data_IF_067963116687
#
_entry.id   IF_067963116687
#
_cell.length_a   1.000
_cell.length_b   1.000
_cell.length_c   1.000
_cell.angle_alpha   90.00
_cell.angle_beta   90.00
_cell.angle_gamma   90.00
#
_symmetry.space_group_name_H-M   'P 1'
#
loop_
_entity.id
_entity.type
_entity.pdbx_description
1 polymer ?
#
# COMPACT_ATOMS: atom_id res chain seq x y z
N UNK A 1 4.10 9.43 -22.90
CA UNK A 1 4.38 10.52 -21.64
C UNK A 1 2.76 11.31 -21.99
N UNK A 2 1.63 11.49 -22.66
CA UNK A 2 0.66 12.07 -23.13
C UNK A 2 -0.64 11.89 -21.72
N UNK A 3 -0.51 10.74 -21.48
CA UNK A 3 -1.37 9.75 -20.41
C UNK A 3 -0.68 9.93 -19.12
N UNK A 4 0.33 10.47 -18.72
CA UNK A 4 1.01 11.24 -17.39
C UNK A 4 -0.06 12.43 -17.37
N UNK A 5 0.51 13.01 -18.40
CA UNK A 5 0.41 14.84 -18.22
C UNK A 5 -1.60 14.87 -18.50
N UNK A 6 -2.19 14.03 -19.04
CA UNK A 6 -3.39 14.49 -18.70
C UNK A 6 -4.17 13.77 -17.11
N UNK A 7 -3.77 12.52 -17.05
CA UNK A 7 -3.21 12.24 -15.66
C UNK A 7 -3.13 13.23 -14.62
N UNK A 8 -2.37 14.08 -14.37
CA UNK A 8 -1.50 14.91 -13.66
C UNK A 8 -2.65 16.39 -13.45
N UNK A 9 -3.26 16.85 -14.87
CA UNK A 9 -3.78 18.09 -15.11
C UNK A 9 -4.94 17.63 -14.79
N UNK A 10 -5.16 16.43 -14.80
CA UNK A 10 -6.95 15.94 -14.05
C UNK A 10 -6.89 15.91 -12.77
N UNK A 11 -5.87 14.82 -12.18
CA UNK A 11 -5.80 14.96 -10.50
C UNK A 11 -5.50 15.86 -9.95
N UNK A 12 -4.55 16.57 -10.31
CA UNK A 12 -4.06 17.65 -9.59
C UNK A 12 -4.51 19.26 -10.46
N UNK A 13 -4.69 19.36 -11.22
CA UNK A 13 -5.33 21.05 -11.89
C UNK A 13 -6.64 21.04 -12.08
N UNK A 14 -7.22 19.56 -12.00
CA UNK A 14 -8.94 20.10 -11.67
C UNK A 14 -9.06 20.30 -10.04
N UNK A 15 -8.83 19.56 -9.58
CA UNK A 15 -8.98 20.48 -7.80
C UNK A 15 -8.51 21.94 -7.62
N UNK A 16 -7.16 21.83 -8.14
CA UNK A 16 -7.14 23.67 -7.89
C UNK A 16 -7.66 24.58 -8.64
N UNK A 17 -8.02 24.12 -9.76
CA UNK A 17 -9.45 24.89 -10.19
C UNK A 17 -10.48 25.52 -9.66
N UNK A 18 -11.23 24.52 -9.36
CA UNK A 18 -11.95 24.17 -8.59
C UNK A 18 -11.68 24.97 -6.78
N UNK A 19 -10.71 24.52 -6.51
CA UNK A 19 -10.01 25.44 -4.93
C UNK A 19 -10.05 26.86 -5.01
N UNK A 20 -9.64 27.31 -6.32
CA UNK A 20 -9.92 28.81 -6.75
C UNK A 20 -10.90 29.63 -7.22
N UNK A 21 -11.84 28.79 -7.58
CA UNK A 21 -13.05 28.96 -8.10
C UNK A 21 -14.57 29.70 -6.88
N UNK A 22 -13.99 28.45 -6.03
CA UNK A 22 -14.77 28.35 -4.88
C UNK A 22 -14.12 29.20 -3.49
N UNK A 23 -12.93 29.71 -3.44
CA UNK A 23 -12.62 30.36 -2.28
C UNK A 23 -13.35 31.77 -2.13
N UNK A 24 -13.95 32.38 -3.37
CA UNK A 24 -14.52 33.82 -3.32
C UNK A 24 -15.91 33.71 -2.65
N UNK A 25 -16.34 32.79 -2.15
CA UNK A 25 -17.81 32.73 -1.75
C UNK A 25 -17.72 31.99 -0.39
N UNK A 26 -17.14 30.72 0.16
CA UNK A 26 -17.09 30.39 1.40
C UNK A 26 -15.33 29.83 2.18
N UNK A 27 -15.78 30.38 3.29
CA UNK A 27 -14.92 29.90 4.10
C UNK A 27 -13.85 28.80 4.12
N UNK A 28 -12.80 28.76 3.61
CA UNK A 28 -11.30 27.64 3.60
C UNK A 28 -11.74 26.30 3.71
N UNK A 29 -12.71 25.84 5.15
CA UNK A 29 -12.45 24.54 5.23
C UNK A 29 -14.03 24.16 3.86
N UNK A 30 -14.86 25.02 3.58
CA UNK A 30 -15.77 24.42 2.95
C UNK A 30 -15.34 24.61 1.09
N UNK A 31 -14.14 25.09 0.87
CA UNK A 31 -13.50 24.78 -0.70
C UNK A 31 -12.65 23.82 -0.80
N UNK A 32 -12.26 23.18 0.52
CA UNK A 32 -11.80 21.92 0.87
C UNK A 32 -12.20 21.16 0.39
N UNK A 33 -13.59 20.79 0.91
CA UNK A 33 -14.39 19.77 0.93
C UNK A 33 -15.08 19.52 -0.60
N UNK A 34 -15.67 20.92 -1.34
CA UNK A 34 -15.93 20.98 -2.49
C UNK A 34 -14.90 20.32 -3.46
N UNK A 35 -13.36 20.61 -3.37
CA UNK A 35 -12.31 20.06 -4.45
C UNK A 35 -12.27 18.71 -4.06
N UNK A 36 -12.68 18.38 -2.82
CA UNK A 36 -12.19 16.84 -2.86
C UNK A 36 -13.78 16.01 -3.79
N UNK A 37 -14.50 16.36 -4.05
CA UNK A 37 -15.77 15.97 -4.36
C UNK A 37 -15.86 15.46 -5.93
N UNK A 38 -15.11 15.48 -6.95
CA UNK A 38 -14.53 15.51 -8.12
C UNK A 38 -13.49 14.60 -7.80
N UNK A 39 -12.25 13.98 -7.27
CA UNK A 39 -11.91 12.94 -7.16
C UNK A 39 -12.50 11.70 -6.66
N UNK A 40 -13.17 12.12 -5.88
CA UNK A 40 -14.04 11.23 -4.82
C UNK A 40 -15.06 10.60 -6.04
N UNK A 41 -16.02 11.71 -6.65
CA UNK A 41 -16.94 11.10 -7.79
C UNK A 41 -16.28 10.46 -8.42
N UNK A 42 -14.71 10.44 -9.24
CA UNK A 42 -13.96 9.54 -10.37
C UNK A 42 -13.92 8.48 -9.88
N UNK A 43 -13.55 8.04 -8.38
CA UNK A 43 -13.13 6.83 -7.98
C UNK A 43 -14.59 6.02 -7.70
N UNK A 44 -15.94 6.86 -7.09
CA UNK A 44 -17.21 6.45 -7.55
C UNK A 44 -17.45 5.60 -9.16
N UNK A 45 -17.65 6.62 -9.38
CA UNK A 45 -17.46 6.11 -11.37
C UNK A 45 -16.75 5.25 -11.57
N UNK A 46 -15.65 5.13 -11.32
CA UNK A 46 -14.70 4.32 -11.65
C UNK A 46 -14.68 2.65 -11.16
N UNK A 47 -15.51 2.59 -9.87
CA UNK A 47 -15.59 1.52 -9.30
C UNK A 47 -17.51 1.33 -9.67
N UNK A 48 -18.03 1.98 -9.77
CA UNK A 48 -19.66 1.61 -10.75
C UNK A 48 -19.35 1.22 -12.56
N UNK A 49 -18.62 1.42 -12.99
CA UNK A 49 -18.56 1.15 -14.09
C UNK A 49 -17.32 0.15 -14.43
N UNK A 50 -15.99 -0.14 -13.66
CA UNK A 50 -15.28 -0.95 -13.76
C UNK A 50 -15.33 -2.59 -13.22
N UNK A 51 -16.84 -3.05 -12.15
CA UNK A 51 -16.93 -3.88 -11.38
C UNK A 51 -15.95 -4.68 -10.89
N UNK A 52 -14.80 -3.74 -10.23
CA UNK A 52 -14.00 -4.37 -9.45
C UNK A 52 -13.96 -2.95 -8.64
N UNK A 53 -14.71 -3.99 -7.14
CA UNK A 53 -14.29 -3.38 -6.03
C UNK A 53 -12.81 -3.00 -5.43
N UNK A 54 -12.25 -1.43 -6.09
CA UNK A 54 -10.62 -0.82 -5.42
C UNK A 54 -11.26 -0.54 -4.32
N UNK A 55 -11.40 -1.66 -3.53
CA UNK A 55 -10.80 -1.75 -1.86
C UNK A 55 -10.14 -1.08 -1.45
N UNK A 56 -8.95 -0.48 -2.22
CA UNK A 56 -7.95 0.74 -1.86
C UNK A 56 -8.53 2.37 -2.12
N UNK A 57 -9.49 2.57 -3.01
CA UNK A 57 -10.29 3.17 -3.57
C UNK A 57 -11.26 3.83 -2.44
N UNK A 58 -12.30 2.59 -2.07
CA UNK A 58 -13.37 2.97 -1.09
C UNK A 58 -12.52 3.53 0.32
N UNK A 59 -11.41 2.91 0.82
CA UNK A 59 -10.72 3.22 2.34
C UNK A 59 -10.14 4.89 2.26
N UNK A 60 -9.40 4.79 0.92
CA UNK A 60 -9.23 6.51 0.26
C UNK A 60 -10.48 7.34 0.81
N UNK A 61 -11.57 7.43 -0.02
CA UNK A 61 -12.85 7.66 0.51
C UNK A 61 -13.19 7.72 1.77
N UNK A 62 -13.48 7.14 2.29
CA UNK A 62 -13.70 6.82 3.38
C UNK A 62 -12.83 7.67 4.62
N UNK A 63 -11.22 7.79 4.26
CA UNK A 63 -10.39 8.35 5.30
C UNK A 63 -10.34 10.12 4.72
N UNK A 64 -10.48 10.35 3.67
CA UNK A 64 -11.24 11.56 3.26
C UNK A 64 -12.41 11.96 4.13
N UNK A 65 -13.38 11.07 3.63
CA UNK A 65 -14.64 11.31 4.61
C UNK A 65 -14.59 11.45 6.40
N UNK A 66 -13.55 10.76 6.90
CA UNK A 66 -13.33 10.84 8.30
C UNK A 66 -11.96 12.11 8.28
N UNK A 67 -11.05 12.48 7.73
CA UNK A 67 -10.56 14.08 7.68
C UNK A 67 -11.71 14.90 7.55
N UNK A 68 -12.64 14.62 6.83
CA UNK A 68 -13.12 16.11 6.60
C UNK A 68 -14.73 16.10 7.58
N UNK A 69 -14.64 15.16 8.24
CA UNK A 69 -15.65 15.43 9.55
C UNK A 69 -15.14 15.58 10.82
N UNK A 70 -13.50 15.46 10.89
CA UNK A 70 -12.68 15.49 12.08
C UNK A 70 -12.65 17.76 11.61
N UNK A 71 -12.36 18.02 10.32
CA UNK A 71 -12.19 18.76 10.02
C UNK A 71 -13.70 19.74 10.13
N UNK A 72 -14.52 19.56 9.97
CA UNK A 72 -15.71 20.74 10.55
C UNK A 72 -15.91 20.94 11.64
N UNK A 73 -15.50 20.11 12.52
CA UNK A 73 -15.30 20.17 14.14
C UNK A 73 -14.44 20.89 14.70
N UNK A 74 -13.37 22.02 13.61
CA UNK A 74 -12.17 22.28 13.97
C UNK A 74 -12.02 23.69 14.12
N UNK A 75 -12.12 24.38 15.14
CA UNK A 75 -11.94 25.64 14.94
C UNK A 75 -10.46 26.20 16.34
N UNK A 76 -10.10 25.23 16.68
CA UNK A 76 -8.86 25.35 17.88
C UNK A 76 -7.44 24.91 17.32
N UNK A 77 -6.31 25.03 17.64
CA UNK A 77 -5.41 24.34 17.50
C UNK A 77 -4.67 22.98 17.91
N UNK A 78 -5.71 22.25 18.87
CA UNK A 78 -5.63 20.82 19.43
C UNK A 78 -6.34 20.17 17.88
N UNK A 79 -7.09 21.25 17.45
CA UNK A 79 -8.06 20.20 15.84
C UNK A 79 -7.41 20.14 15.01
N UNK A 80 -6.19 20.96 14.65
CA UNK A 80 -5.40 20.91 13.91
C UNK A 80 -4.30 19.46 14.02
N UNK A 81 -3.88 19.40 15.02
CA UNK A 81 -3.29 18.18 15.44
C UNK A 81 -4.01 16.84 15.28
N UNK A 82 -5.40 17.01 15.54
CA UNK A 82 -6.11 15.89 15.80
C UNK A 82 -6.48 15.36 13.55
N UNK A 83 -5.95 16.86 13.10
CA UNK A 83 -6.11 16.24 11.72
C UNK A 83 -4.87 15.34 10.94
N UNK A 84 -4.21 15.98 11.38
CA UNK A 84 -2.62 15.31 11.26
C UNK A 84 -2.92 14.37 11.48
N UNK A 85 -2.79 13.93 12.56
CA UNK A 85 -3.05 12.42 12.77
C UNK A 85 -4.45 11.79 12.28
N UNK A 86 -5.24 11.78 11.71
CA UNK A 86 -6.15 11.05 11.19
C UNK A 86 -5.43 10.37 9.92
N UNK A 87 -4.08 11.18 9.03
CA UNK A 87 -3.22 10.93 7.86
C UNK A 87 -3.08 9.48 7.99
N UNK A 88 -2.11 9.59 9.56
CA UNK A 88 -1.77 8.28 10.18
C UNK A 88 -2.18 7.34 10.56
N UNK A 89 -3.27 7.51 11.03
CA UNK A 89 -4.41 6.62 11.20
C UNK A 89 -5.45 6.02 9.54
N UNK A 90 -5.64 6.54 8.73
CA UNK A 90 -5.54 6.16 7.03
C UNK A 90 -4.42 5.15 6.98
N UNK A 91 -3.25 5.30 6.68
CA UNK A 91 -2.40 4.98 6.72
C UNK A 91 -2.38 3.42 7.37
N UNK A 92 -2.47 3.38 8.73
CA UNK A 92 -2.54 2.60 9.23
C UNK A 92 -3.82 1.62 8.75
N UNK A 93 -4.85 2.12 8.60
CA UNK A 93 -6.25 0.91 8.53
C UNK A 93 -5.87 0.10 6.94
N UNK A 94 -5.30 1.34 6.37
CA UNK A 94 -5.05 0.63 4.53
C UNK A 94 -4.22 -0.68 4.28
N UNK A 95 -3.37 -0.40 5.78
CA UNK A 95 -2.42 -2.07 6.03
C UNK A 95 -3.44 -2.66 6.81
N UNK A 96 -3.79 -2.62 7.55
CA UNK A 96 -4.95 -3.04 8.30
C UNK A 96 -5.90 -4.05 7.50
N UNK A 97 -6.53 -2.82 6.01
CA UNK A 97 -7.25 -4.10 5.65
C UNK A 97 -7.18 -4.85 4.57
N UNK A 98 -5.43 -4.15 4.38
CA UNK A 98 -4.78 -5.25 3.15
C UNK A 98 -4.93 -6.70 3.42
N UNK A 99 -4.62 -7.03 4.93
CA UNK A 99 -4.56 -8.57 5.78
C UNK A 99 -5.90 -8.95 5.49
N UNK A 100 -7.02 -8.35 5.61
CA UNK A 100 -8.14 -9.01 5.53
C UNK A 100 -8.07 -10.02 4.34
N UNK A 101 -8.39 -11.20 4.79
CA UNK A 101 -8.40 -12.44 3.33
C UNK A 101 -10.02 -12.11 3.38
N UNK A 102 -10.38 -11.20 2.52
CA UNK A 102 -11.21 -11.06 1.69
C UNK A 102 -11.08 -11.56 0.53
N UNK A 103 -11.15 -13.21 -0.01
CA UNK A 103 -11.17 -13.76 -1.18
C UNK A 103 -12.61 -13.45 -1.36
N UNK A 104 -12.96 -13.10 -2.35
CA UNK A 104 -14.48 -13.30 -3.24
C UNK A 104 -13.56 -13.67 -4.43
N UNK A 105 -14.81 -14.21 -5.43
CA UNK A 105 -14.50 -14.86 -7.08
C UNK A 105 -13.93 -14.51 -7.90
N UNK A 106 -14.11 -12.67 -7.58
CA UNK A 106 -13.46 -11.84 -9.07
C UNK A 106 -12.22 -10.52 -8.13
N UNK A 107 -11.86 -10.89 -6.85
CA UNK A 107 -11.39 -9.83 -6.14
C UNK A 107 -10.77 -10.70 -4.97
N UNK A 108 -8.74 -11.41 -5.25
CA UNK A 108 -7.84 -11.52 -4.67
C UNK A 108 -7.08 -10.95 -3.63
N UNK A 109 -7.23 -10.21 -1.90
CA UNK A 109 -6.64 -9.27 -1.50
C UNK A 109 -5.71 -9.48 -1.47
N UNK A 110 -4.18 -8.66 -1.76
CA UNK A 110 -2.50 -8.58 -1.41
C UNK A 110 -2.27 -7.82 -0.37
N UNK A 111 -1.33 -7.96 0.51
CA UNK A 111 -1.16 -6.98 1.38
C UNK A 111 -0.39 -6.15 0.91
N UNK A 112 -0.79 -4.94 1.68
CA UNK A 112 0.33 -3.80 0.31
C UNK A 112 1.51 -3.73 0.41
N UNK A 113 2.35 -4.10 0.83
CA UNK A 113 3.97 -4.74 0.71
C UNK A 113 3.68 -5.35 -0.37
N UNK A 114 2.99 -6.46 -0.82
CA UNK A 114 3.15 -7.31 -1.67
C UNK A 114 3.05 -6.43 -3.25
N UNK A 115 1.87 -5.62 -2.95
CA UNK A 115 1.92 -4.59 -4.53
C UNK A 115 2.45 -3.66 -4.51
N UNK A 116 3.42 -3.26 -3.25
CA UNK A 116 4.43 -2.02 -3.18
C UNK A 116 5.77 -3.05 -3.70
N UNK A 117 6.06 -4.09 -3.45
CA UNK A 117 6.56 -4.87 -4.04
C UNK A 117 6.92 -5.52 -5.67
N UNK A 118 5.36 -5.41 -5.87
CA UNK A 118 5.20 -5.81 -7.69
C UNK A 118 5.53 -4.30 -8.57
N UNK A 119 5.31 -3.28 -7.85
CA UNK A 119 5.53 -2.06 -8.72
C UNK A 119 6.90 -1.98 -8.53
N UNK A 120 8.05 -2.08 -7.99
CA UNK A 120 9.48 -2.26 -7.36
C UNK A 120 10.26 -3.11 -8.51
N UNK A 121 9.66 -4.07 -8.78
CA UNK A 121 9.94 -5.37 -9.63
C UNK A 121 9.51 -5.03 -10.90
N UNK A 122 8.08 -4.13 -11.26
CA UNK A 122 7.85 -3.91 -12.71
C UNK A 122 8.45 -3.98 -13.71
N UNK A 123 9.40 -3.04 -13.43
CA UNK A 123 10.23 -3.21 -15.04
C UNK A 123 11.45 -4.26 -15.13
N UNK A 124 11.92 -4.85 -13.92
CA UNK A 124 12.48 -6.17 -14.08
C UNK A 124 12.18 -7.11 -14.74
N UNK A 125 13.50 -8.17 -15.57
CA UNK A 125 13.12 -9.10 -16.34
C UNK A 125 12.03 -10.18 -15.32
N UNK A 126 11.32 -10.85 -16.09
CA UNK A 126 10.83 -12.14 -15.37
C UNK A 126 11.75 -13.06 -14.82
N UNK A 127 11.47 -13.78 -13.82
CA UNK A 127 12.31 -14.67 -13.08
C UNK A 127 11.97 -15.93 -14.36
N UNK A 128 13.33 -16.84 -14.68
CA UNK A 128 13.48 -17.91 -15.11
C UNK A 128 13.86 -19.01 -14.55
N UNK A 129 13.31 -19.85 -14.28
CA UNK A 129 14.14 -21.38 -13.66
C UNK A 129 13.57 -22.99 -14.53
N UNK A 130 14.45 -23.52 -14.75
CA UNK A 130 14.14 -25.07 -14.83
C UNK A 130 13.76 -26.32 -13.73
N UNK A 131 12.90 -26.87 -14.06
CA UNK A 131 12.29 -27.73 -12.63
C UNK A 131 13.39 -29.22 -12.99
N UNK A 132 12.77 -29.92 -11.70
CA UNK A 132 13.66 -31.04 -12.16
C UNK A 132 13.58 -32.22 -12.88
N UNK A 133 12.69 -32.06 -14.23
CA UNK A 133 11.75 -32.67 -15.15
C UNK A 133 12.32 -31.90 -16.29
N UNK A 134 13.34 -31.02 -16.23
CA UNK A 134 13.60 -30.07 -17.56
C UNK A 134 12.64 -29.05 -17.84
N UNK A 135 11.48 -28.82 -17.12
CA UNK A 135 10.45 -27.97 -17.87
C UNK A 135 10.95 -26.55 -17.71
N UNK A 136 11.00 -25.73 -18.40
CA UNK A 136 11.49 -24.05 -18.45
C UNK A 136 10.14 -23.38 -17.77
N UNK A 137 10.38 -22.69 -16.95
CA UNK A 137 9.42 -22.05 -16.42
C UNK A 137 9.31 -20.26 -16.72
N UNK A 138 9.12 -19.41 -16.74
CA UNK A 138 8.68 -18.03 -16.40
C UNK A 138 8.09 -17.36 -15.76
N UNK A 139 8.15 -16.62 -14.55
CA UNK A 139 7.49 -15.52 -14.45
C UNK A 139 7.99 -14.48 -13.63
N UNK A 140 6.81 -13.84 -13.10
CA UNK A 140 6.78 -12.10 -12.75
C UNK A 140 7.38 -12.75 -11.14
N UNK A 141 8.77 -11.79 -11.27
CA UNK A 141 9.57 -12.28 -9.51
C UNK A 141 8.45 -12.25 -8.42
N UNK A 142 7.64 -11.34 -8.49
CA UNK A 142 6.39 -11.23 -7.25
C UNK A 142 5.91 -12.41 -7.18
N UNK A 143 5.14 -12.84 -8.37
CA UNK A 143 4.14 -13.73 -8.64
C UNK A 143 4.83 -15.37 -8.00
N UNK A 144 6.17 -15.50 -8.85
CA UNK A 144 7.14 -16.82 -8.14
C UNK A 144 7.56 -16.42 -6.98
N UNK A 145 7.83 -15.86 -6.20
CA UNK A 145 7.93 -15.42 -4.87
C UNK A 145 6.96 -15.94 -3.81
N UNK A 146 5.45 -15.69 -4.78
CA UNK A 146 4.83 -15.63 -4.28
C UNK A 146 3.80 -16.83 -3.87
N UNK A 147 3.99 -17.58 -5.40
CA UNK A 147 3.23 -18.86 -5.86
C UNK A 147 4.30 -19.88 -5.42
N UNK A 148 5.58 -20.12 -5.97
CA UNK A 148 6.50 -20.75 -6.06
C UNK A 148 7.09 -20.59 -4.41
N UNK A 149 7.61 -20.10 -3.82
CA UNK A 149 8.33 -19.83 -2.63
C UNK A 149 7.24 -20.44 -1.79
N UNK A 150 6.14 -19.85 -2.04
CA UNK A 150 4.71 -19.49 -0.74
C UNK A 150 4.68 -19.15 0.57
N UNK A 151 4.91 -20.14 1.43
CA UNK A 151 4.33 -19.68 2.74
C UNK A 151 4.86 -18.73 3.33
N UNK A 152 7.19 -18.65 3.43
CA UNK A 152 7.67 -17.76 4.09
C UNK A 152 7.57 -16.27 3.40
N UNK A 153 7.24 -16.30 1.99
CA UNK A 153 6.87 -15.06 1.61
C UNK A 153 6.06 -14.52 1.58
N UNK A 154 4.80 -15.24 1.68
CA UNK A 154 3.38 -14.92 2.08
C UNK A 154 3.46 -14.72 3.62
N UNK A 155 3.41 -15.45 4.34
CA UNK A 155 4.12 -14.95 5.91
C UNK A 155 4.70 -13.40 5.78
N UNK A 156 5.77 -12.94 5.73
CA UNK A 156 6.56 -11.85 5.84
C UNK A 156 5.77 -10.53 4.72
N UNK A 157 5.19 -10.85 4.10
CA UNK A 157 4.33 -9.65 3.97
C UNK A 157 3.05 -9.38 5.11
N UNK A 158 2.24 -10.56 4.87
CA UNK A 158 1.51 -10.61 6.29
C UNK A 158 2.25 -9.49 7.14
N UNK A 159 3.15 -10.09 8.06
CA UNK A 159 3.51 -9.77 9.24
C UNK A 159 4.15 -8.20 9.08
N UNK A 160 4.49 -7.91 8.02
CA UNK A 160 4.91 -6.40 7.57
C UNK A 160 4.06 -5.49 7.22
N UNK A 161 2.92 -5.77 6.85
CA UNK A 161 1.24 -4.88 6.31
C UNK A 161 0.69 -5.12 7.67
N UNK A 162 1.00 -6.08 8.77
CA UNK A 162 0.15 -6.00 9.66
C UNK A 162 1.15 -5.15 10.85
N UNK A 163 2.19 -4.99 10.98
CA UNK A 163 3.01 -4.14 11.73
C UNK A 163 2.99 -3.03 11.25
N UNK A 164 2.85 -2.48 10.30
CA UNK A 164 2.36 -1.30 9.71
C UNK A 164 1.38 -0.65 10.36
N UNK A 165 0.39 -1.55 9.81
CA UNK A 165 -1.21 -1.26 10.69
C UNK A 165 -0.99 -0.82 12.14
N UNK A 166 -0.59 -1.87 12.73
CA UNK A 166 -0.67 -1.98 14.46
C UNK A 166 0.04 -0.96 14.98
N UNK A 167 1.51 -0.57 14.49
CA UNK A 167 2.57 0.43 15.03
C UNK A 167 1.94 1.93 14.74
N UNK A 168 1.71 1.99 13.17
CA UNK A 168 1.29 3.29 13.27
C UNK A 168 -0.29 4.05 13.74
N UNK A 169 -0.94 2.80 13.96
CA UNK A 169 -2.41 2.88 14.56
C UNK A 169 -2.64 3.34 16.30
N UNK A 170 -0.90 2.67 16.99
CA UNK A 170 -1.08 2.74 17.65
C UNK A 170 -0.42 4.31 18.50
N UNK A 171 0.48 4.67 17.23
CA UNK A 171 1.04 5.80 17.33
C UNK A 171 -0.10 6.98 17.53
N UNK A 172 -1.42 6.46 16.24
CA UNK A 172 -2.42 7.57 16.37
C UNK A 172 -3.23 7.62 17.44
N UNK A 173 -3.36 6.57 18.13
CA UNK A 173 -4.20 6.23 19.63
C UNK A 173 -3.88 6.59 20.82
N UNK A 174 -2.61 6.81 20.95
CA UNK A 174 -1.59 7.49 21.78
C UNK A 174 -1.54 8.74 21.76
N UNK A 175 -1.11 9.53 20.47
CA UNK A 175 -1.75 11.39 20.28
C UNK A 175 -2.89 11.19 20.68
N UNK A 176 -3.92 10.93 20.09
CA UNK A 176 -5.23 10.85 20.16
C UNK A 176 -5.42 10.91 21.89
N UNK A 177 -5.30 10.33 22.89
CA UNK A 177 -5.61 9.95 23.80
C UNK A 177 -4.41 11.12 24.66
N UNK A 178 -3.00 11.44 24.33
CA UNK A 178 -2.64 12.51 24.81
C UNK A 178 -3.62 14.35 24.53
N UNK A 179 -4.50 14.29 23.36
CA UNK A 179 -5.08 15.47 22.82
C UNK A 179 -6.38 15.35 23.58
N UNK A 180 -7.07 14.21 24.29
CA UNK A 180 -8.00 14.23 25.05
C UNK A 180 -8.17 14.01 26.44
N UNK A 181 -6.80 13.69 26.68
CA UNK A 181 -7.15 13.24 28.00
C UNK A 181 -5.77 14.18 29.21
N UNK A 182 -5.28 14.67 28.00
CA UNK A 182 -3.70 15.59 29.33
C UNK A 182 -4.14 16.93 28.58
N UNK A 183 -3.94 17.45 29.54
CA UNK A 183 -3.96 19.47 29.01
C UNK A 183 -2.65 19.79 28.64
N UNK A 184 -1.61 18.97 27.80
CA UNK A 184 -0.26 19.53 27.56
C UNK A 184 -1.01 20.24 27.02
N UNK A 185 0.13 20.78 26.64
CA UNK A 185 0.36 22.09 26.16
C UNK A 185 0.83 21.40 24.15
N UNK A 186 0.30 22.27 23.35
CA UNK A 186 0.42 21.96 21.59
C UNK A 186 1.37 21.82 21.41
N UNK A 187 2.74 22.05 21.41
CA UNK A 187 3.99 22.08 21.80
C UNK A 187 4.51 20.51 21.88
N UNK A 188 4.06 20.49 23.22
CA UNK A 188 4.46 19.02 23.75
C UNK A 188 3.97 17.65 22.67
N UNK A 189 2.55 17.81 22.72
CA UNK A 189 2.18 16.50 21.88
C UNK A 189 2.17 16.47 20.45
N UNK A 190 2.92 17.60 20.03
CA UNK A 190 3.69 17.57 18.70
C UNK A 190 5.17 16.94 18.61
N UNK A 191 5.87 17.78 19.44
CA UNK A 191 6.94 17.00 19.73
C UNK A 191 7.02 15.04 20.43
N UNK A 192 5.91 14.58 20.86
CA UNK A 192 6.10 13.35 21.39
C UNK A 192 5.45 12.23 20.45
N UNK A 193 4.20 13.13 19.58
CA UNK A 193 3.35 12.69 18.40
C UNK A 193 4.93 12.11 17.56
N UNK A 194 5.27 13.47 17.19
CA UNK A 194 7.04 12.93 16.19
C UNK A 194 7.88 12.15 16.64
N UNK A 195 8.58 12.00 17.99
CA UNK A 195 9.14 10.74 18.57
C UNK A 195 8.31 9.91 18.46
N UNK A 196 7.33 9.53 18.30
CA UNK A 196 6.74 8.02 18.54
C UNK A 196 7.04 7.66 17.10
N UNK A 197 6.77 8.27 15.94
CA UNK A 197 6.42 8.07 14.64
C UNK A 197 7.65 8.02 14.32
N UNK A 198 9.19 8.83 14.76
CA UNK A 198 10.32 8.23 14.41
C UNK A 198 11.03 6.95 14.44
N UNK A 199 10.27 6.85 16.21
CA UNK A 199 10.39 5.69 16.58
C UNK A 199 10.32 4.22 15.71
N UNK A 200 8.68 4.13 15.17
CA UNK A 200 8.12 3.21 14.80
C UNK A 200 8.32 2.89 13.15
N UNK A 201 8.99 4.19 12.40
CA UNK A 201 9.52 4.44 11.21
C UNK A 201 10.80 3.85 11.72
N UNK A 202 12.06 3.63 12.23
CA UNK A 202 12.73 3.60 12.25
C UNK A 202 12.72 1.60 12.49
N UNK A 203 11.87 1.42 13.51
CA UNK A 203 11.88 -0.26 13.95
C UNK A 203 11.44 -0.91 12.79
N UNK A 204 10.06 -0.25 12.34
CA UNK A 204 9.89 -1.43 10.98
C UNK A 204 10.42 -1.21 9.75
N UNK A 205 11.77 -0.35 9.52
CA UNK A 205 12.04 -0.19 8.40
C UNK A 205 13.33 -1.11 8.82
N UNK A 206 14.02 -1.47 10.21
CA UNK A 206 14.93 -2.46 10.36
C UNK A 206 14.37 -3.72 10.45
N UNK A 207 13.08 -3.72 10.95
CA UNK A 207 12.42 -5.22 10.98
C UNK A 207 12.38 -5.48 9.34
N UNK A 208 11.73 -4.71 8.25
CA UNK A 208 11.51 -4.88 7.32
C UNK A 208 12.85 -5.16 6.42
N UNK A 209 14.29 -4.44 6.44
CA UNK A 209 15.06 -5.31 6.10
C UNK A 209 16.15 -6.33 6.36
N UNK A 210 16.01 -6.68 8.25
CA UNK A 210 16.26 -7.31 8.37
C UNK A 210 15.49 -8.98 7.70
N UNK A 211 14.05 -8.70 7.91
CA UNK A 211 13.12 -10.02 6.97
C UNK A 211 13.52 -10.15 5.59
N UNK A 212 14.12 -9.41 4.79
CA UNK A 212 14.14 -9.13 3.48
C UNK A 212 15.47 -9.65 3.50
N UNK A 213 16.43 -9.29 4.45
CA UNK A 213 18.08 -10.42 4.28
C UNK A 213 17.43 -11.75 4.24
N UNK A 214 16.70 -11.86 5.46
CA UNK A 214 16.35 -13.79 5.56
C UNK A 214 15.55 -14.08 4.96
N UNK A 215 14.70 -13.83 3.90
CA UNK A 215 13.69 -14.00 2.99
C UNK A 215 14.74 -14.14 1.87
N UNK A 216 15.49 -12.97 1.56
CA UNK A 216 16.55 -13.47 0.10
C UNK A 216 17.33 -14.83 -0.05
N UNK A 217 18.48 -15.00 2.02
CA UNK A 217 19.23 -16.09 1.90
C UNK A 217 18.56 -17.12 2.08
N UNK A 218 17.04 -17.13 2.29
CA UNK A 218 16.40 -18.56 2.08
C UNK A 218 15.85 -18.61 0.45
N UNK A 219 15.50 -17.47 -0.40
CA UNK A 219 14.89 -17.89 -1.87
C UNK A 219 16.26 -17.93 -2.19
N UNK A 220 17.18 -17.68 -2.07
CA UNK A 220 18.72 -17.97 -2.93
C UNK A 220 18.88 -19.58 -2.47
N UNK A 221 19.12 -19.86 -1.31
CA UNK A 221 19.13 -21.31 -1.26
C UNK A 221 17.99 -22.49 -1.63
N UNK A 222 16.76 -22.20 -1.91
CA UNK A 222 15.85 -22.59 -2.72
C UNK A 222 15.95 -22.38 -4.37
N UNK A 223 16.83 -21.50 -4.56
CA UNK A 223 17.16 -21.24 -6.24
C UNK A 223 18.12 -22.38 -6.58
N UNK A 224 19.18 -22.25 -5.72
CA UNK A 224 20.50 -23.28 -5.81
C UNK A 224 19.79 -24.42 -5.54
N UNK A 225 18.77 -25.03 -4.84
CA UNK A 225 18.32 -26.81 -4.65
C UNK A 225 17.29 -27.10 -5.50
N UNK A 226 16.44 -26.18 -6.55
CA UNK A 226 15.69 -26.27 -7.02
C UNK A 226 15.44 -25.99 -8.48
N UNK A 227 16.47 -25.02 -8.67
CA UNK A 227 16.83 -24.66 -10.54
C UNK A 227 18.03 -25.76 -11.07
N UNK A 228 17.26 -26.31 -11.67
CA UNK A 228 18.46 -26.85 -12.73
C UNK A 228 18.84 -26.86 -13.94
N UNK A 229 18.67 -25.25 -14.38
CA UNK A 229 18.66 -24.52 -15.85
C UNK A 229 20.81 -25.12 -16.17
N UNK A 230 21.59 -24.94 -15.13
CA UNK A 230 22.69 -25.37 -15.31
C UNK A 230 23.33 -26.48 -15.25
N UNK A 231 22.28 -27.40 -14.75
CA UNK A 231 22.75 -28.85 -14.08
C UNK A 231 21.97 -29.98 -15.48
N UNK A 232 21.11 -29.93 -16.08
CA UNK A 232 20.70 -30.56 -17.29
C UNK A 232 21.44 -30.22 -18.28
N UNK A 233 21.51 -31.64 -19.71
CA UNK A 233 22.00 -30.88 -20.87
C UNK A 233 21.10 -30.38 -21.29
N UNK A 234 21.58 -28.99 -22.52
CA UNK A 234 20.83 -28.68 -23.21
C UNK A 234 19.85 -29.68 -24.22
N UNK A 235 20.19 -30.58 -24.70
CA UNK A 235 19.13 -31.68 -25.15
C UNK A 235 17.80 -31.88 -24.63
N UNK A 236 17.79 -31.73 -23.34
CA UNK A 236 16.30 -32.09 -22.49
C UNK A 236 15.19 -31.02 -22.62
N UNK A 237 15.91 -29.38 -23.03
CA UNK A 237 15.24 -28.09 -22.73
C UNK A 237 14.02 -27.87 -24.08
N UNK A 238 13.96 -28.72 -25.02
CA UNK A 238 13.19 -28.79 -26.29
C UNK A 238 12.35 -29.55 -26.60
N UNK A 239 11.67 -30.49 -25.97
CA UNK A 239 11.08 -31.25 -26.09
C UNK A 239 9.78 -30.62 -25.78
N UNK A 240 9.12 -29.79 -26.82
CA UNK A 240 7.70 -29.20 -27.17
C UNK A 240 7.16 -30.71 -26.66
N UNK A 241 5.93 -30.38 -26.16
CA UNK A 241 4.59 -31.63 -25.49
C UNK A 241 3.89 -31.42 -26.80
N UNK A 242 4.56 -30.80 -27.93
CA UNK A 242 3.52 -30.99 -29.32
C UNK A 242 3.99 -32.11 -30.10
N UNK A 243 4.96 -32.64 -29.62
CA UNK A 243 6.08 -33.23 -30.86
C UNK A 243 5.45 -34.70 -31.17
N UNK A 244 4.34 -35.34 -29.71
CA UNK A 244 4.09 -36.56 -29.39
C UNK A 244 2.88 -37.14 -29.68
N UNK A 245 2.21 -36.05 -30.67
CA UNK A 245 0.45 -36.13 -31.37
C UNK A 245 0.52 -37.16 -32.84
#
# INVERSE_FOLDING_TARGET
MLSLLFVLVIDVGLPLALYYSIRTVLADVYALLISGIPPFLFVIIKFIYKRRVDALGCLVVVAYVVSAAISIATGDARATLLRDSGITATIALLFGLSLLPIRTPWFHVRPLTFLVGQQMYQEAPPFTWTDANGVYHEMDIMEWMWDVIGRPVRLFHRLLSGGWSFFLFAEFAIRVSMILATDLPVDRIYLYGTIITIVVVIFMTSCTIIGAIGLQRYVGRWVKENDYTDRLPEQTQTEDPSSIA
#
